data_IF_127356902398
#
_entry.id   IF_127356902398
#
_cell.length_a   1.000
_cell.length_b   1.000
_cell.length_c   1.000
_cell.angle_alpha   90.00
_cell.angle_beta   90.00
_cell.angle_gamma   90.00
#
_symmetry.space_group_name_H-M   'P 1'
#
loop_
_entity.id
_entity.type
_entity.pdbx_description
1 polymer ?
#
# COMPACT_ATOMS: atom_id res chain seq x y z
N UNK A 1 -4.33 36.23 -3.39
CA UNK A 1 -3.27 35.70 -3.05
C UNK A 1 -2.97 34.44 -2.24
N UNK A 2 -2.05 33.29 -2.56
CA UNK A 2 -1.85 32.17 -2.42
C UNK A 2 -1.27 32.41 -0.61
N UNK A 3 -2.33 32.13 0.61
CA UNK A 3 -1.50 32.38 1.72
C UNK A 3 0.16 31.42 1.90
N UNK A 4 0.04 30.29 1.41
CA UNK A 4 1.15 28.97 1.17
C UNK A 4 2.13 30.09 1.07
N UNK A 5 2.35 31.14 0.32
CA UNK A 5 3.62 32.06 0.14
C UNK A 5 4.52 32.68 1.45
N UNK A 6 3.61 32.80 2.51
CA UNK A 6 3.61 33.31 3.55
C UNK A 6 4.12 32.79 4.43
N UNK A 7 4.42 31.29 4.62
CA UNK A 7 4.79 30.25 5.63
C UNK A 7 6.45 30.43 5.29
N UNK A 8 7.24 30.24 6.28
CA UNK A 8 8.71 30.08 6.24
C UNK A 8 9.01 28.66 7.25
N UNK A 9 10.33 27.89 7.20
CA UNK A 9 10.58 27.38 8.09
C UNK A 9 10.09 27.76 9.64
N UNK A 10 10.18 28.96 10.16
CA UNK A 10 10.09 29.52 11.15
C UNK A 10 8.40 29.84 11.46
N UNK A 11 7.49 30.13 10.71
CA UNK A 11 6.16 30.44 10.65
C UNK A 11 5.19 29.10 10.96
N UNK A 12 4.97 28.22 12.17
CA UNK A 12 3.45 27.47 11.85
C UNK A 12 2.14 27.97 11.70
N UNK A 13 1.95 29.49 12.43
CA UNK A 13 0.69 30.14 11.61
C UNK A 13 0.73 30.85 11.40
N UNK A 14 -0.27 31.45 11.11
CA UNK A 14 -0.43 32.91 9.94
C UNK A 14 -1.68 33.42 10.51
N UNK A 15 -2.20 34.63 11.27
CA UNK A 15 -3.55 35.12 11.94
C UNK A 15 -4.26 35.31 10.63
N UNK A 16 -5.58 35.34 9.94
CA UNK A 16 -6.35 36.06 9.09
C UNK A 16 -7.18 36.98 10.12
N UNK A 17 -6.60 37.86 9.53
CA UNK A 17 -7.54 39.32 9.82
C UNK A 17 -8.84 39.86 9.07
N UNK A 18 -9.84 40.32 9.02
CA UNK A 18 -11.02 41.06 8.54
C UNK A 18 -10.19 43.05 7.81
N UNK A 19 -11.23 43.17 7.16
CA UNK A 19 -10.93 44.44 7.32
C UNK A 19 -11.20 45.35 8.35
N UNK A 20 -11.42 44.94 9.52
CA UNK A 20 -11.44 46.10 10.71
C UNK A 20 -10.40 44.97 11.78
N UNK A 21 -9.58 44.71 11.33
CA UNK A 21 -8.19 43.99 11.88
C UNK A 21 -8.25 42.89 13.11
N UNK A 22 -9.56 42.52 12.96
CA UNK A 22 -9.86 41.55 13.54
C UNK A 22 -9.41 40.23 12.86
N UNK A 23 -9.49 39.42 14.02
CA UNK A 23 -9.20 37.54 13.88
C UNK A 23 -10.13 37.18 13.47
N UNK A 24 -10.42 36.63 12.30
CA UNK A 24 -11.57 35.89 11.61
C UNK A 24 -10.77 34.11 11.50
N UNK A 25 -9.71 33.65 11.71
CA UNK A 25 -9.13 32.13 11.41
C UNK A 25 -7.95 32.35 11.63
N UNK A 26 -7.12 31.37 11.86
CA UNK A 26 -5.64 31.18 11.92
C UNK A 26 -5.21 29.98 10.69
N UNK A 27 -4.33 30.13 10.08
CA UNK A 27 -3.90 29.24 8.37
C UNK A 27 -2.72 28.70 9.71
N UNK A 28 -2.88 27.47 9.55
CA UNK A 28 -1.39 26.57 10.24
C UNK A 28 -0.84 26.00 8.97
N UNK A 29 0.32 26.07 9.18
CA UNK A 29 1.03 25.00 7.97
C UNK A 29 1.01 23.42 8.24
N UNK A 30 0.41 23.16 7.62
CA UNK A 30 0.03 21.55 7.74
C UNK A 30 1.33 20.56 7.03
N UNK A 31 2.22 20.83 8.39
CA UNK A 31 3.20 19.36 8.00
C UNK A 31 2.46 18.30 7.90
N UNK A 32 2.21 17.66 6.49
CA UNK A 32 1.77 16.60 6.22
C UNK A 32 2.46 15.46 6.52
N UNK A 33 2.78 15.06 7.88
CA UNK A 33 3.86 14.30 8.04
C UNK A 33 3.18 12.30 8.25
N UNK A 34 3.43 11.51 7.33
CA UNK A 34 2.49 10.52 7.76
C UNK A 34 3.35 9.13 8.37
N UNK A 35 2.65 8.73 9.62
CA UNK A 35 3.42 7.76 9.99
C UNK A 35 2.40 6.50 9.73
N UNK A 36 4.37 5.59 9.70
CA UNK A 36 3.67 3.98 9.35
C UNK A 36 4.95 3.16 9.95
N UNK A 37 4.85 2.57 11.19
CA UNK A 37 5.10 2.53 12.21
C UNK A 37 5.89 3.13 13.24
N UNK A 38 7.19 3.01 12.94
CA UNK A 38 8.16 4.10 13.61
C UNK A 38 8.70 5.02 12.67
N UNK A 39 8.12 4.96 11.47
CA UNK A 39 8.92 5.97 10.65
C UNK A 39 7.40 7.14 10.24
N UNK A 40 8.35 8.47 10.20
CA UNK A 40 8.07 9.21 9.78
C UNK A 40 8.61 9.55 8.40
N UNK A 41 7.05 10.10 7.56
CA UNK A 41 7.50 10.27 6.30
C UNK A 41 6.88 11.29 5.69
N UNK A 42 7.83 12.24 5.44
CA UNK A 42 7.40 13.79 5.06
C UNK A 42 8.54 14.53 4.20
N UNK A 43 8.66 16.15 3.93
CA UNK A 43 9.17 16.70 3.46
C UNK A 43 10.76 16.82 4.23
N UNK A 44 10.62 16.91 5.63
CA UNK A 44 12.07 17.23 6.07
C UNK A 44 12.31 15.52 6.09
N UNK A 45 11.67 14.46 6.34
CA UNK A 45 11.89 13.04 6.82
C UNK A 45 13.31 12.31 5.93
N UNK A 46 14.29 11.84 6.27
CA UNK A 46 14.64 10.81 5.50
C UNK A 46 13.81 10.13 4.32
N UNK A 47 14.26 9.88 3.71
CA UNK A 47 13.68 8.52 2.30
C UNK A 47 13.65 7.21 3.11
N UNK A 48 12.46 7.06 2.88
CA UNK A 48 11.90 5.69 3.26
C UNK A 48 11.59 4.79 2.04
N UNK A 49 12.49 4.02 2.12
CA UNK A 49 12.77 2.93 0.93
C UNK A 49 12.11 1.82 1.03
N UNK A 50 11.27 1.10 0.14
CA UNK A 50 10.54 0.13 0.25
C UNK A 50 10.81 -1.18 -0.91
N UNK A 51 11.64 -1.92 -0.47
CA UNK A 51 11.60 -3.17 -1.21
C UNK A 51 10.80 -3.75 -1.54
N UNK A 52 10.85 -4.47 -2.77
CA UNK A 52 9.56 -4.66 -3.55
C UNK A 52 9.69 -5.93 -3.75
N UNK A 53 9.23 -6.78 -3.04
CA UNK A 53 9.46 -8.42 -2.96
C UNK A 53 8.56 -8.96 -3.88
N UNK A 54 7.13 -8.67 -3.37
CA UNK A 54 6.25 -8.93 -4.40
C UNK A 54 5.99 -10.26 -4.43
N UNK A 55 6.05 -11.03 -5.40
CA UNK A 55 6.37 -12.21 -5.68
C UNK A 55 7.38 -13.26 -6.04
N UNK A 56 8.22 -12.46 -6.15
CA UNK A 56 9.50 -12.81 -6.65
C UNK A 56 9.90 -14.12 -5.76
N UNK A 57 9.68 -14.50 -4.37
CA UNK A 57 9.96 -15.54 -3.72
C UNK A 57 8.97 -16.63 -4.30
N UNK A 58 8.51 -17.08 -5.37
CA UNK A 58 8.01 -17.89 -6.50
C UNK A 58 7.61 -19.21 -5.98
N UNK A 59 7.04 -18.70 -3.96
CA UNK A 59 6.32 -19.39 -3.53
C UNK A 59 7.26 -20.31 -2.46
N UNK A 60 8.85 -19.70 -2.40
CA UNK A 60 9.13 -20.60 -1.68
C UNK A 60 9.82 -19.63 -0.39
N UNK A 61 9.80 -20.55 0.81
CA UNK A 61 10.02 -19.55 1.87
C UNK A 61 11.29 -19.23 2.53
N UNK A 62 12.57 -20.01 1.64
CA UNK A 62 13.48 -19.98 2.27
C UNK A 62 14.10 -18.50 1.36
N UNK A 63 13.80 -19.00 -0.03
CA UNK A 63 13.82 -17.37 -0.94
C UNK A 63 13.07 -16.58 -0.15
N UNK A 64 12.18 -16.10 -0.26
CA UNK A 64 11.41 -15.11 0.89
C UNK A 64 12.15 -14.42 1.46
N UNK A 65 12.75 -15.64 2.74
CA UNK A 65 13.65 -14.95 4.03
C UNK A 65 15.17 -14.48 3.09
N UNK A 66 15.12 -14.76 1.98
CA UNK A 66 16.58 -14.29 1.86
C UNK A 66 16.55 -13.01 0.78
N UNK A 67 15.60 -13.02 0.33
CA UNK A 67 14.88 -11.53 -0.10
C UNK A 67 14.33 -10.30 0.73
N UNK A 68 14.31 -11.00 2.14
CA UNK A 68 14.34 -10.04 3.41
C UNK A 68 15.77 -9.48 3.84
N UNK A 69 16.73 -10.83 4.11
CA UNK A 69 17.88 -10.48 4.28
C UNK A 69 19.16 -9.31 3.16
N UNK A 70 18.29 -9.62 2.38
CA UNK A 70 19.07 -8.65 1.08
C UNK A 70 18.25 -7.16 0.99
N UNK A 71 16.72 -7.25 1.39
CA UNK A 71 16.40 -5.87 1.34
C UNK A 71 17.07 -4.85 2.61
N UNK A 72 16.97 -5.71 3.67
CA UNK A 72 17.90 -5.83 5.18
C UNK A 72 19.32 -4.95 5.04
N UNK A 73 20.06 -5.85 4.34
CA UNK A 73 21.40 -5.46 4.29
C UNK A 73 21.37 -4.22 2.82
N UNK A 74 20.85 -4.23 2.28
CA UNK A 74 20.45 -2.71 1.56
C UNK A 74 19.96 -1.47 2.00
N UNK A 75 19.48 -1.61 3.05
CA UNK A 75 19.32 -0.82 4.28
C UNK A 75 17.46 -0.63 3.77
N UNK A 76 16.78 -1.02 3.37
CA UNK A 76 15.63 -0.61 2.96
C UNK A 76 14.66 -0.43 4.31
N UNK A 77 13.79 0.53 4.34
CA UNK A 77 13.36 0.97 5.45
C UNK A 77 12.19 -0.38 5.37
N UNK A 78 11.39 -1.10 4.21
CA UNK A 78 10.02 -1.86 4.43
C UNK A 78 10.90 -2.73 3.24
N UNK A 79 9.93 -4.21 3.39
CA UNK A 79 10.03 -5.32 2.75
C UNK A 79 8.08 -5.18 1.88
N UNK A 80 7.98 -5.10 0.93
CA UNK A 80 6.54 -4.92 0.47
C UNK A 80 6.19 -6.42 -0.43
N UNK A 81 4.98 -7.67 0.19
CA UNK A 81 4.67 -8.37 -0.62
C UNK A 81 3.22 -8.43 -1.26
N UNK A 82 2.86 -8.97 -1.60
CA UNK A 82 1.76 -9.37 -2.17
C UNK A 82 0.51 -10.25 -1.46
N UNK A 83 -1.09 -10.14 -1.37
CA UNK A 83 -1.74 -11.62 -0.67
C UNK A 83 -3.14 -11.44 -1.87
N UNK A 84 -3.37 -12.70 -1.91
CA UNK A 84 -4.68 -13.17 -2.90
C UNK A 84 -5.02 -13.80 -2.65
N UNK A 85 -6.66 -13.74 -2.96
CA UNK A 85 -7.36 -15.51 -2.47
C UNK A 85 -7.79 -14.96 -3.89
N UNK A 86 -7.16 -15.94 -4.34
CA UNK A 86 -7.81 -16.70 -6.05
C UNK A 86 -9.18 -17.55 -6.14
N UNK A 87 -9.72 -17.64 -4.92
CA UNK A 87 -11.04 -18.28 -5.28
C UNK A 87 -11.72 -17.27 -4.81
N UNK A 88 -11.49 -15.85 -4.45
CA UNK A 88 -12.66 -14.84 -4.50
C UNK A 88 -12.65 -13.71 -5.75
N UNK A 89 -10.70 -13.80 -6.25
CA UNK A 89 -10.72 -12.86 -7.73
C UNK A 89 -11.07 -13.10 -9.18
N UNK A 90 -11.60 -14.56 -9.07
CA UNK A 90 -11.25 -15.23 -10.07
C UNK A 90 -12.78 -15.95 -10.25
N UNK A 91 -13.63 -15.82 -10.83
CA UNK A 91 -14.76 -16.36 -10.43
C UNK A 91 -15.11 -17.48 -12.02
N UNK A 92 -13.80 -17.44 -12.91
CA UNK A 92 -14.05 -18.42 -14.03
C UNK A 92 -13.37 -19.41 -13.71
N UNK A 93 -13.04 -20.29 -12.76
CA UNK A 93 -12.07 -22.11 -12.83
C UNK A 93 -12.15 -22.47 -14.24
N UNK A 94 -12.09 -21.66 -15.27
CA UNK A 94 -11.93 -22.53 -16.82
C UNK A 94 -12.86 -23.84 -16.36
N UNK A 95 -13.38 -24.33 -17.86
CA UNK A 95 -13.86 -25.65 -17.95
C UNK A 95 -12.59 -26.21 -19.04
N UNK A 96 -11.76 -26.74 -18.68
CA UNK A 96 -11.05 -27.96 -19.24
C UNK A 96 -11.59 -28.36 -20.47
N UNK A 97 -12.80 -28.43 -20.62
CA UNK A 97 -13.74 -29.29 -21.49
C UNK A 97 -13.99 -28.45 -22.55
N UNK A 98 -13.66 -27.14 -22.58
CA UNK A 98 -14.35 -25.76 -23.53
C UNK A 98 -13.28 -25.10 -24.24
N UNK A 99 -13.25 -25.73 -25.45
CA UNK A 99 -12.19 -25.19 -26.56
C UNK A 99 -12.17 -23.29 -26.86
N UNK A 100 -13.20 -23.05 -26.30
CA UNK A 100 -13.23 -21.62 -26.16
C UNK A 100 -12.63 -20.78 -25.55
N UNK A 101 -12.09 -21.47 -24.07
CA UNK A 101 -11.60 -20.88 -22.97
C UNK A 101 -10.66 -19.94 -23.67
N UNK A 102 -10.00 -18.81 -22.96
CA UNK A 102 -8.89 -18.54 -23.12
C UNK A 102 -7.89 -18.99 -22.04
N UNK A 103 -7.21 -19.86 -22.67
CA UNK A 103 -6.08 -20.69 -22.16
C UNK A 103 -5.16 -19.65 -21.74
N UNK A 104 -4.98 -18.44 -21.96
CA UNK A 104 -4.23 -17.57 -21.45
C UNK A 104 -4.49 -17.31 -19.70
N UNK A 105 -5.46 -16.97 -19.77
CA UNK A 105 -6.25 -16.54 -18.24
C UNK A 105 -5.91 -17.89 -17.69
N UNK A 106 -6.36 -19.25 -17.65
CA UNK A 106 -5.76 -19.95 -16.85
C UNK A 106 -4.15 -20.55 -16.60
N UNK A 107 -3.56 -20.52 -17.49
CA UNK A 107 -2.59 -21.00 -17.36
C UNK A 107 -1.46 -19.03 -16.25
N UNK A 108 -2.17 -18.42 -16.46
CA UNK A 108 -1.56 -16.75 -15.37
C UNK A 108 -2.01 -17.32 -13.86
N UNK A 109 -3.28 -17.96 -13.81
CA UNK A 109 -3.54 -18.73 -12.90
C UNK A 109 -2.70 -19.60 -11.79
N UNK A 110 -2.78 -20.34 -12.64
CA UNK A 110 -1.99 -21.87 -12.39
C UNK A 110 -0.16 -21.39 -12.02
N UNK A 111 -0.14 -20.26 -12.78
CA UNK A 111 1.37 -19.40 -12.28
C UNK A 111 1.26 -18.89 -10.68
N UNK A 112 0.31 -17.95 -10.50
CA UNK A 112 0.12 -17.32 -9.39
C UNK A 112 -0.47 -18.13 -8.09
N UNK A 113 -0.98 -19.08 -8.43
CA UNK A 113 -1.05 -20.02 -7.57
C UNK A 113 -0.17 -21.10 -6.93
N UNK A 114 0.47 -21.07 -8.31
CA UNK A 114 2.33 -21.69 -7.65
C UNK A 114 3.20 -20.66 -7.16
N UNK A 115 3.28 -19.82 -7.63
CA UNK A 115 4.14 -18.39 -6.96
C UNK A 115 3.02 -17.84 -5.88
N UNK A 116 2.88 -18.11 -5.24
CA UNK A 116 2.37 -17.11 -3.75
C UNK A 116 2.65 -18.26 -2.54
N UNK A 117 2.57 -17.61 -1.43
CA UNK A 117 3.02 -18.27 -0.39
C UNK A 117 1.56 -18.45 0.27
N UNK A 118 1.10 -19.25 1.25
CA UNK A 118 0.02 -19.46 1.64
C UNK A 118 -0.47 -18.80 2.85
N UNK A 119 -1.51 -18.02 3.14
CA UNK A 119 -1.28 -16.59 4.56
C UNK A 119 -0.66 -17.28 5.94
N UNK A 120 -0.78 -18.44 6.62
CA UNK A 120 -0.04 -18.66 7.08
C UNK A 120 1.77 -18.51 7.18
N UNK A 121 2.11 -19.28 5.79
CA UNK A 121 3.74 -19.10 5.47
C UNK A 121 3.90 -17.28 4.87
N UNK A 122 3.43 -16.66 4.59
CA UNK A 122 3.13 -14.98 4.14
C UNK A 122 3.41 -14.55 6.16
N UNK A 123 2.49 -14.75 6.98
CA UNK A 123 2.32 -14.73 8.28
C UNK A 123 3.59 -14.64 8.73
N UNK A 124 4.67 -16.06 8.76
CA UNK A 124 5.60 -16.59 9.31
C UNK A 124 6.96 -15.60 8.60
N UNK A 125 6.32 -14.83 6.98
CA UNK A 125 7.37 -13.80 6.33
C UNK A 125 7.19 -12.41 6.95
N UNK A 126 5.91 -11.99 7.49
CA UNK A 126 6.09 -10.48 8.37
C UNK A 126 6.36 -10.68 9.43
N UNK A 127 6.48 -11.37 10.51
CA UNK A 127 7.08 -12.07 11.39
C UNK A 127 8.57 -12.07 11.52
N UNK A 128 9.18 -12.65 10.21
CA UNK A 128 10.63 -12.35 10.05
C UNK A 128 11.06 -11.36 9.71
N UNK A 129 10.48 -10.20 8.81
CA UNK A 129 10.66 -9.14 8.79
C UNK A 129 11.06 -8.13 10.11
N UNK A 130 10.31 -8.41 10.88
CA UNK A 130 9.89 -7.64 12.56
C UNK A 130 10.86 -7.89 13.46
N UNK A 131 11.40 -9.72 12.52
CA UNK A 131 12.70 -9.91 13.58
C UNK A 131 13.99 -9.60 13.27
N UNK A 132 14.17 -9.39 11.53
CA UNK A 132 15.23 -8.32 10.84
C UNK A 132 15.06 -7.19 11.36
N UNK A 133 14.37 -5.95 11.99
CA UNK A 133 14.23 -5.11 11.98
C UNK A 133 13.52 -4.16 10.92
N UNK A 134 13.18 -4.74 9.66
CA UNK A 134 12.60 -4.09 8.69
C UNK A 134 10.89 -4.43 8.55
N UNK A 135 10.07 -3.33 8.57
CA UNK A 135 8.76 -3.27 8.33
C UNK A 135 7.83 -4.15 6.80
N UNK A 136 7.46 -5.29 7.92
CA UNK A 136 6.11 -5.61 6.60
C UNK A 136 5.41 -4.74 5.82
N UNK A 137 4.98 -4.56 4.66
CA UNK A 137 3.73 -3.94 4.04
C UNK A 137 3.52 -5.17 2.98
N UNK A 138 1.88 -5.00 2.78
CA UNK A 138 1.24 -6.13 1.78
C UNK A 138 -0.09 -5.61 1.40
N UNK A 139 0.58 -5.47 -0.46
CA UNK A 139 -0.71 -5.35 -1.10
C UNK A 139 -1.97 -6.01 -0.72
N UNK A 140 -3.43 -5.95 -0.29
CA UNK A 140 -4.24 -6.65 -0.86
C UNK A 140 -5.03 -6.88 -2.12
N UNK A 141 -5.27 -7.91 -2.61
CA UNK A 141 -6.02 -7.86 -4.21
C UNK A 141 -7.92 -7.77 -4.23
N UNK A 142 -7.59 -8.17 -2.82
CA UNK A 142 -9.54 -8.79 -2.20
C UNK A 142 -9.36 -8.60 -0.74
N UNK A 143 -10.81 -8.16 -0.56
CA UNK A 143 -11.03 -8.28 0.52
C UNK A 143 -10.91 -9.37 1.90
N UNK A 144 -10.77 -10.31 1.11
CA UNK A 144 -10.64 -11.96 1.83
C UNK A 144 -8.64 -11.43 2.48
N UNK A 145 -8.26 -11.50 1.57
CA UNK A 145 -6.64 -10.71 2.20
C UNK A 145 -6.53 -10.15 2.91
N UNK A 146 -7.29 -9.01 2.46
CA UNK A 146 -7.49 -7.96 3.29
C UNK A 146 -7.99 -7.84 4.94
N UNK A 147 -9.20 -9.18 5.09
CA UNK A 147 -9.16 -9.16 6.14
C UNK A 147 -8.53 -10.23 7.32
N UNK A 148 -7.55 -10.75 6.30
CA UNK A 148 -6.52 -11.65 6.87
C UNK A 148 -5.04 -10.58 7.28
N UNK A 149 -4.90 -9.65 6.30
CA UNK A 149 -3.53 -8.82 6.76
C UNK A 149 -4.25 -7.96 7.95
N UNK A 150 -5.54 -7.69 8.31
CA UNK A 150 -5.77 -6.37 9.19
C UNK A 150 -5.62 -7.52 10.48
N UNK A 151 -6.38 -8.98 10.78
CA UNK A 151 -5.73 -10.19 11.87
C UNK A 151 -4.33 -9.96 12.38
N UNK A 152 -3.27 -10.28 11.21
CA UNK A 152 -2.15 -9.81 11.55
C UNK A 152 -1.93 -8.91 12.13
N UNK A 153 -2.42 -7.29 12.13
CA UNK A 153 -2.57 -6.13 12.39
C UNK A 153 -1.55 -5.41 11.20
N UNK A 154 -1.26 -5.29 10.16
CA UNK A 154 -0.60 -4.49 9.01
C UNK A 154 -0.50 -2.90 9.70
N UNK A 155 0.35 -2.07 9.44
CA UNK A 155 0.98 -0.84 10.19
C UNK A 155 0.30 0.55 9.21
N UNK A 156 0.21 -0.51 7.47
CA UNK A 156 -0.21 0.21 6.25
C UNK A 156 -0.26 -0.41 5.53
N UNK A 157 -1.08 -0.08 4.32
CA UNK A 157 -1.26 -0.67 2.90
C UNK A 157 -1.01 0.02 1.49
N UNK A 158 -0.39 -1.21 1.21
CA UNK A 158 -0.32 -0.90 -0.68
C UNK A 158 -1.86 -1.05 -1.58
N UNK A 159 -2.14 -0.04 -2.31
CA UNK A 159 -3.21 -0.01 -3.50
C UNK A 159 -2.26 -0.73 -4.82
N UNK A 160 -2.82 -1.44 -5.16
CA UNK A 160 -2.04 -1.70 -6.97
C UNK A 160 -2.98 -0.65 -7.58
N UNK A 161 -1.79 -0.38 -9.10
CA UNK A 161 -2.04 0.42 -9.43
C UNK A 161 -3.70 -0.12 -10.61
N UNK A 162 -3.70 -0.91 -10.76
CA UNK A 162 -4.85 -1.91 -11.41
C UNK A 162 -6.19 -2.22 -10.10
N UNK A 163 -5.97 -1.45 -9.00
CA UNK A 163 -6.92 -1.57 -8.23
C UNK A 163 -7.35 0.20 -7.91
N UNK A 164 -6.55 0.84 -8.62
CA UNK A 164 -6.98 2.23 -8.26
C UNK A 164 -8.26 2.73 -8.26
N UNK A 165 -8.80 2.23 -9.06
CA UNK A 165 -10.52 2.39 -9.47
C UNK A 165 -11.73 1.53 -8.34
N UNK A 166 -10.75 0.29 -8.17
CA UNK A 166 -11.55 -0.63 -7.35
C UNK A 166 -12.46 0.03 -5.57
N UNK A 167 -13.31 0.62 -5.96
CA UNK A 167 -13.89 1.52 -4.90
C UNK A 167 -14.13 0.82 -3.61
N UNK A 168 -14.97 -0.34 -4.03
CA UNK A 168 -15.06 -1.86 -2.93
C UNK A 168 -14.07 -1.79 -2.20
N UNK A 169 -13.19 -2.27 -2.39
CA UNK A 169 -11.51 -2.29 -1.94
C UNK A 169 -10.94 -0.87 -1.10
N UNK A 170 -10.98 0.13 -1.54
CA UNK A 170 -10.75 1.28 -1.54
C UNK A 170 -11.48 1.73 -0.30
N UNK A 171 -13.00 1.71 -0.15
CA UNK A 171 -13.68 2.47 0.69
C UNK A 171 -13.22 1.37 1.95
N UNK A 172 -13.07 -0.15 1.90
CA UNK A 172 -12.77 -0.62 2.89
C UNK A 172 -11.18 -0.39 3.86
N UNK A 173 -10.26 0.29 2.82
CA UNK A 173 -9.12 0.33 3.12
C UNK A 173 -9.28 1.64 3.95
N UNK A 174 -10.01 2.36 3.34
CA UNK A 174 -9.86 3.75 4.12
C UNK A 174 -10.91 3.84 5.62
N UNK A 175 -11.68 3.17 5.30
CA UNK A 175 -12.54 2.57 6.91
C UNK A 175 -11.33 2.42 8.30
N UNK A 176 -10.74 1.60 7.56
CA UNK A 176 -9.24 0.92 8.57
C UNK A 176 -8.45 2.05 9.28
N UNK A 177 -8.82 3.28 8.63
CA UNK A 177 -7.85 4.62 8.77
C UNK A 177 -6.39 4.52 8.85
N UNK A 178 -5.87 3.33 8.64
CA UNK A 178 -4.03 3.54 8.17
C UNK A 178 -3.74 4.14 6.83
N UNK A 179 -2.37 4.30 7.02
CA UNK A 179 -1.68 5.13 5.78
C UNK A 179 -1.64 3.82 4.35
N UNK A 180 -2.33 4.82 3.46
CA UNK A 180 -2.56 4.17 2.51
C UNK A 180 -1.21 4.51 1.53
N UNK A 181 -0.69 3.49 0.48
CA UNK A 181 -0.07 3.66 -0.35
C UNK A 181 -0.49 3.40 -1.90
N UNK A 182 -0.63 4.27 -2.65
CA UNK A 182 -1.63 3.91 -3.54
C UNK A 182 -0.07 4.19 -4.79
N UNK A 183 -0.56 3.39 -6.01
CA UNK A 183 0.42 3.58 -7.32
C UNK A 183 -1.05 4.23 -8.38
N UNK A 184 -0.51 5.10 -9.13
CA UNK A 184 -1.26 5.54 -10.36
C UNK A 184 -0.93 5.46 -11.86
N UNK A 185 -0.23 4.28 -11.83
CA UNK A 185 0.69 4.17 -13.63
C UNK A 185 -0.45 3.36 -14.48
N UNK A 186 -1.90 2.85 -13.97
CA UNK A 186 -2.87 2.96 -14.97
C UNK A 186 -4.22 3.49 -14.62
N UNK A 187 -3.97 5.04 -14.14
CA UNK A 187 -5.06 5.22 -14.18
C UNK A 187 -5.09 6.97 -14.94
N UNK A 188 -6.11 7.31 -15.16
CA UNK A 188 -5.69 8.34 -15.84
C UNK A 188 -6.10 9.61 -14.53
N UNK A 189 -5.81 10.96 -14.92
CA UNK A 189 -5.66 12.28 -13.68
C UNK A 189 -7.20 12.22 -13.46
N UNK A 190 -7.97 12.01 -13.76
CA UNK A 190 -9.43 12.06 -13.64
C UNK A 190 -9.98 11.23 -12.48
N UNK A 191 -9.40 9.54 -13.03
CA UNK A 191 -9.67 8.59 -11.79
C UNK A 191 -8.90 9.01 -10.63
N UNK A 192 -7.65 9.28 -10.93
CA UNK A 192 -6.65 9.41 -9.17
C UNK A 192 -7.59 10.34 -8.25
N UNK A 193 -8.07 11.60 -8.96
CA UNK A 193 -8.63 12.71 -8.38
C UNK A 193 -10.12 12.28 -7.59
N UNK A 194 -10.86 11.24 -8.19
CA UNK A 194 -11.73 10.56 -7.84
C UNK A 194 -11.49 9.78 -6.37
N UNK A 195 -10.29 9.06 -6.87
CA UNK A 195 -9.52 8.13 -5.61
C UNK A 195 -9.20 8.83 -4.78
N UNK A 196 -8.50 10.01 -4.72
CA UNK A 196 -8.87 10.89 -3.50
C UNK A 196 -9.42 11.71 -2.68
N UNK A 197 -10.54 11.86 -3.42
CA UNK A 197 -12.07 12.34 -3.27
C UNK A 197 -12.57 11.91 -2.04
N UNK A 198 -12.82 10.22 -2.59
CA UNK A 198 -13.29 9.12 -1.53
C UNK A 198 -12.94 9.51 -0.12
#
# INVERSE_FOLDING_TARGET
EKISSKFSEKIEAIPILNEYDRLTSIAWRRTSQIRIGSYLIGETSPIFVIAEIGNNHNGDKDLAKKLIDEAVGAGANCAKFQMRDLNSLYNNKGNPDDDREDLGSQYILDLLSKFQLQPDEMFEMFDYCMQQGILPLCTPWDLNSLNLLEQFGMEAYKVASADLTNHELLSKLIDIKKPLICSTGMSSEEEINETITL
#
